data_IF_639730387238
#
_entry.id   IF_639730387238
#
_cell.length_a   1.000
_cell.length_b   1.000
_cell.length_c   1.000
_cell.angle_alpha   90.00
_cell.angle_beta   90.00
_cell.angle_gamma   90.00
#
_symmetry.space_group_name_H-M   'P 1'
#
loop_
_entity.id
_entity.type
_entity.pdbx_description
1 polymer ?
#
# COMPACT_ATOMS: atom_id res chain seq x y z
N UNK A 1 1.78 0.42 1.66
CA UNK A 1 1.21 -0.34 2.89
C UNK A 1 1.34 0.08 4.16
N UNK A 2 -0.55 0.04 5.06
CA UNK A 2 -1.40 0.24 5.89
C UNK A 2 -0.35 -0.08 7.41
N UNK A 3 -0.62 1.10 8.20
CA UNK A 3 0.17 0.65 9.92
C UNK A 3 1.91 1.31 9.30
N UNK A 4 2.20 1.84 8.20
CA UNK A 4 3.78 1.99 8.10
C UNK A 4 4.06 3.37 8.80
N UNK A 5 3.67 4.01 9.64
CA UNK A 5 3.65 5.22 10.84
C UNK A 5 3.19 5.16 12.35
N UNK A 6 2.27 3.80 12.11
CA UNK A 6 2.46 3.25 13.33
C UNK A 6 3.22 2.37 14.24
N UNK A 7 3.43 2.17 15.60
CA UNK A 7 4.35 1.08 16.85
C UNK A 7 4.01 -0.54 16.18
N UNK A 8 2.90 -0.61 15.94
CA UNK A 8 2.65 -1.90 15.96
C UNK A 8 1.87 -1.94 14.70
N UNK A 9 2.21 -2.98 13.26
CA UNK A 9 1.89 -2.61 12.27
C UNK A 9 0.89 -4.43 12.34
N UNK A 10 -1.12 -4.23 11.62
CA UNK A 10 -1.75 -5.13 11.33
C UNK A 10 -1.54 -5.96 10.72
N UNK A 11 -1.50 -7.34 10.92
CA UNK A 11 -1.99 -8.48 10.24
C UNK A 11 -2.58 -8.32 9.12
N UNK A 12 -4.00 -8.18 9.42
CA UNK A 12 -4.88 -8.13 8.60
C UNK A 12 -5.81 -6.45 8.42
N UNK A 13 -6.14 -6.03 7.52
CA UNK A 13 -6.83 -5.27 7.11
C UNK A 13 -8.64 -5.75 7.21
N UNK A 14 -9.39 -5.53 7.75
CA UNK A 14 -10.83 -5.75 7.81
C UNK A 14 -12.03 -4.28 7.41
N UNK A 15 -12.93 -4.65 6.41
CA UNK A 15 -13.20 -3.68 5.67
C UNK A 15 -14.44 -4.06 5.38
N UNK A 16 -15.63 -3.52 6.51
CA UNK A 16 -16.79 -3.25 5.79
C UNK A 16 -17.78 -2.71 5.06
N UNK A 17 -18.34 -2.86 4.66
CA UNK A 17 -19.21 -1.95 3.36
C UNK A 17 -20.70 -1.39 4.34
N UNK A 18 -20.53 -0.05 5.05
CA UNK A 18 -22.42 0.42 5.25
C UNK A 18 -22.93 0.80 4.30
N UNK A 19 -22.44 1.15 3.07
CA UNK A 19 -22.54 2.45 2.25
C UNK A 19 -22.02 2.06 1.05
N UNK A 20 -22.86 1.42 -0.38
CA UNK A 20 -22.02 1.25 -1.30
C UNK A 20 -22.62 2.19 -2.59
N UNK A 21 -21.42 2.98 -3.25
CA UNK A 21 -22.18 3.57 -4.21
C UNK A 21 -22.49 2.65 -5.05
N UNK A 22 -23.28 3.27 -6.57
CA UNK A 22 -23.88 2.36 -7.34
C UNK A 22 -22.90 1.98 -8.48
N UNK A 23 -23.56 0.70 -8.73
CA UNK A 23 -22.26 0.08 -9.69
C UNK A 23 -22.38 1.44 -11.00
N UNK A 24 -20.67 1.12 -10.95
CA UNK A 24 -20.02 2.08 -12.64
C UNK A 24 -20.14 3.75 -12.03
N UNK A 25 -20.09 3.88 -10.88
CA UNK A 25 -19.70 5.69 -10.41
C UNK A 25 -18.45 4.85 -9.17
N UNK A 26 -17.27 4.15 -9.62
CA UNK A 26 -16.24 3.85 -9.32
C UNK A 26 -16.11 3.56 -7.58
N UNK A 27 -14.97 4.15 -6.83
CA UNK A 27 -15.35 3.92 -5.12
C UNK A 27 -14.49 2.83 -5.10
N UNK A 28 -14.46 1.90 -6.10
CA UNK A 28 -13.51 0.47 -5.26
C UNK A 28 -12.65 0.32 -4.85
N UNK A 29 -12.53 -0.74 -4.21
CA UNK A 29 -11.30 -0.98 -3.14
C UNK A 29 -9.90 -1.85 -4.09
N UNK A 30 -9.13 -1.38 -4.49
CA UNK A 30 -8.16 -2.13 -5.23
C UNK A 30 -7.25 -2.87 -4.26
N UNK A 31 -6.65 -4.27 -4.41
CA UNK A 31 -5.48 -4.93 -4.13
C UNK A 31 -4.78 -5.52 -5.18
N UNK A 32 -3.55 -5.39 -4.59
CA UNK A 32 -2.55 -5.80 -5.93
C UNK A 32 -1.84 -7.06 -4.87
N UNK A 33 -1.65 -8.25 -5.37
CA UNK A 33 -0.98 -9.15 -4.71
C UNK A 33 0.81 -9.15 -5.02
N UNK A 34 1.27 -8.37 -4.00
CA UNK A 34 3.16 -8.23 -3.88
C UNK A 34 4.08 -9.76 -4.04
N UNK A 35 3.19 -10.62 -3.49
CA UNK A 35 4.16 -12.19 -3.80
C UNK A 35 3.77 -12.84 -4.94
N UNK A 36 3.06 -12.47 -5.81
CA UNK A 36 3.00 -12.70 -7.18
C UNK A 36 3.55 -11.76 -7.93
N UNK A 37 3.15 -10.36 -7.67
CA UNK A 37 4.50 -9.78 -8.49
C UNK A 37 5.99 -10.13 -8.51
N UNK A 38 6.07 -10.53 -7.44
CA UNK A 38 7.92 -10.87 -7.18
C UNK A 38 7.68 -12.21 -7.36
N UNK A 39 7.03 -12.96 -7.59
CA UNK A 39 7.05 -14.57 -8.17
C UNK A 39 7.18 -14.27 -9.78
N UNK A 40 6.76 -13.77 -10.60
CA UNK A 40 6.28 -12.96 -11.74
C UNK A 40 7.47 -11.96 -12.73
N UNK A 41 7.88 -11.48 -11.56
CA UNK A 41 8.52 -10.31 -12.35
C UNK A 41 10.41 -10.36 -13.17
N UNK A 42 10.51 -10.19 -14.06
CA UNK A 42 11.96 -10.43 -14.41
C UNK A 42 12.83 -10.49 -13.64
N UNK A 43 13.84 -10.93 -13.70
CA UNK A 43 15.14 -10.99 -12.93
C UNK A 43 16.12 -9.45 -12.40
N UNK A 44 15.51 -9.16 -13.88
CA UNK A 44 16.03 -7.75 -14.00
C UNK A 44 15.32 -6.69 -12.92
N UNK A 45 14.23 -6.77 -12.80
CA UNK A 45 13.59 -5.51 -12.11
C UNK A 45 13.62 -6.24 -10.63
N UNK A 46 13.21 -7.71 -10.26
CA UNK A 46 14.08 -7.92 -8.49
C UNK A 46 14.82 -7.78 -8.45
N UNK A 47 16.13 -7.63 -8.91
CA UNK A 47 17.11 -7.23 -8.65
C UNK A 47 17.15 -5.68 -8.15
N UNK A 48 16.68 -5.18 -9.42
CA UNK A 48 16.47 -3.61 -8.85
C UNK A 48 15.79 -3.16 -7.68
N UNK A 49 14.54 -3.73 -7.36
CA UNK A 49 13.92 -3.62 -6.19
C UNK A 49 14.69 -3.82 -5.20
N UNK A 50 15.26 -4.77 -5.22
CA UNK A 50 15.84 -5.72 -4.07
C UNK A 50 17.06 -4.06 -3.50
N UNK A 51 17.47 -3.79 -4.30
CA UNK A 51 18.84 -2.89 -3.76
C UNK A 51 18.41 -1.18 -3.05
N UNK A 52 16.68 -1.12 -3.19
CA UNK A 52 16.25 -0.28 -2.92
C UNK A 52 15.16 0.01 -1.63
N UNK A 53 15.87 1.27 -0.82
CA UNK A 53 15.00 1.43 0.54
C UNK A 53 14.16 3.20 0.64
N UNK A 54 12.96 2.45 0.80
CA UNK A 54 11.83 3.72 0.54
C UNK A 54 12.21 4.29 1.95
N UNK A 55 12.31 5.73 1.80
CA UNK A 55 11.77 6.67 3.08
C UNK A 55 10.75 7.40 2.88
N UNK A 56 9.47 7.41 3.87
CA UNK A 56 8.01 7.72 3.88
C UNK A 56 8.24 8.56 5.14
N UNK A 57 7.61 9.89 4.80
CA UNK A 57 8.08 10.98 5.88
C UNK A 57 6.08 11.42 6.12
N UNK A 58 5.82 11.63 6.87
CA UNK A 58 4.46 12.32 7.18
C UNK A 58 3.90 13.15 7.91
N UNK A 59 4.51 14.85 8.07
CA UNK A 59 4.08 14.99 8.86
C UNK A 59 2.39 15.48 9.00
N UNK A 60 2.23 14.77 9.80
CA UNK A 60 0.37 14.87 10.71
C UNK A 60 0.77 15.04 12.01
N UNK A 61 -0.47 15.63 12.54
CA UNK A 61 -0.37 15.68 14.30
C UNK A 61 -0.44 14.63 14.63
N UNK A 62 -0.79 13.07 14.22
CA UNK A 62 -1.12 12.19 15.07
C UNK A 62 0.00 11.10 14.31
N UNK A 63 0.81 11.92 13.23
CA UNK A 63 1.68 10.13 12.72
C UNK A 63 3.43 11.31 12.99
N UNK A 64 3.42 12.25 12.63
CA UNK A 64 4.94 13.00 12.87
C UNK A 64 5.95 12.12 12.85
N UNK A 65 6.23 10.69 12.16
CA UNK A 65 6.69 9.72 11.94
C UNK A 65 7.08 9.65 10.79
N UNK A 66 8.16 8.62 10.99
CA UNK A 66 9.40 8.54 9.13
C UNK A 66 9.49 6.94 9.32
N UNK A 67 8.97 6.20 8.36
CA UNK A 67 9.66 5.17 8.04
C UNK A 67 10.74 4.55 7.10
N UNK A 68 11.47 3.78 7.27
CA UNK A 68 12.46 3.71 6.27
C UNK A 68 12.86 1.68 6.39
N UNK A 69 12.16 1.29 5.17
CA UNK A 69 11.84 0.19 4.51
C UNK A 69 12.51 -0.40 3.50
N UNK A 70 13.33 -1.37 3.17
CA UNK A 70 13.40 -2.16 2.12
C UNK A 70 12.28 -2.24 1.01
N UNK A 71 12.28 -1.81 -0.36
CA UNK A 71 11.05 -2.11 -1.17
C UNK A 71 10.74 -3.42 -1.21
N UNK A 72 11.42 -4.25 -1.61
CA UNK A 72 11.25 -5.73 -0.94
C UNK A 72 11.50 -6.04 0.55
N UNK A 73 10.56 -6.40 0.93
CA UNK A 73 10.63 -7.31 2.30
C UNK A 73 10.17 -8.64 2.45
N UNK A 74 10.49 -9.22 3.75
CA UNK A 74 10.43 -10.58 4.34
C UNK A 74 8.48 -10.45 5.21
N UNK A 75 7.87 -11.05 4.80
CA UNK A 75 6.62 -11.28 5.59
C UNK A 75 6.95 -11.77 7.15
N UNK A 76 6.74 -11.23 7.96
CA UNK A 76 7.00 -11.19 9.44
C UNK A 76 6.42 -12.71 9.59
N UNK A 77 5.64 -13.01 9.45
CA UNK A 77 4.82 -14.42 9.80
C UNK A 77 4.81 -15.86 8.91
N UNK A 78 4.93 -15.12 7.66
CA UNK A 78 5.64 -16.22 6.69
C UNK A 78 6.71 -16.98 5.68
N UNK A 79 7.43 -15.55 6.20
CA UNK A 79 8.75 -16.04 5.41
C UNK A 79 8.80 -15.22 4.28
N UNK A 80 7.77 -15.55 3.18
CA UNK A 80 8.00 -15.34 1.85
C UNK A 80 8.56 -13.86 1.49
N UNK A 81 8.53 -13.56 0.60
CA UNK A 81 8.94 -12.26 -0.19
C UNK A 81 7.83 -11.29 -0.74
N UNK A 82 7.78 -9.78 0.12
CA UNK A 82 6.23 -8.84 -0.25
C UNK A 82 6.99 -7.39 -0.65
N UNK A 83 6.48 -6.62 -1.30
CA UNK A 83 6.55 -5.22 -1.76
C UNK A 83 6.07 -4.49 -0.51
N UNK A 84 6.84 -3.68 0.15
CA UNK A 84 6.63 -2.45 0.92
C UNK A 84 6.83 -1.05 -0.10
N UNK A 85 5.81 -0.83 -0.11
CA UNK A 85 5.44 0.75 -1.32
C UNK A 85 4.15 1.32 -1.10
N UNK A 86 4.35 3.06 -1.49
CA UNK A 86 3.57 4.19 -1.53
C UNK A 86 3.22 4.37 -3.14
N UNK A 87 2.77 3.64 -3.85
CA UNK A 87 2.73 4.77 -4.83
C UNK A 87 2.62 6.43 -4.71
N UNK A 88 3.43 7.02 -5.05
CA UNK A 88 2.95 8.66 -5.08
C UNK A 88 2.07 9.34 -5.87
N UNK A 89 1.13 10.40 -5.33
CA UNK A 89 0.41 10.97 -6.06
C UNK A 89 0.56 11.56 -7.65
N UNK A 90 -0.15 10.98 -7.99
CA UNK A 90 -0.13 11.06 -10.12
C UNK A 90 -0.45 13.01 -10.01
N UNK A 91 0.42 13.26 -10.53
CA UNK A 91 0.43 14.98 -11.28
C UNK A 91 -0.91 14.77 -11.56
N UNK A 92 -1.86 16.49 -11.33
CA UNK A 92 -3.18 16.59 -11.66
C UNK A 92 -4.66 15.63 -11.03
N UNK A 93 -3.87 14.74 -10.27
CA UNK A 93 -5.75 13.32 -9.25
C UNK A 93 -5.09 13.93 -8.04
N UNK A 94 -6.04 14.82 -7.61
CA UNK A 94 -7.01 15.12 -6.34
C UNK A 94 -5.53 15.87 -5.03
N UNK A 95 -6.55 16.68 -4.94
CA UNK A 95 -5.99 17.52 -3.60
C UNK A 95 -5.47 16.62 -2.59
N UNK A 96 -4.26 15.63 -2.27
CA UNK A 96 -3.54 15.58 -1.09
C UNK A 96 -3.83 16.03 -0.46
N UNK A 97 -4.39 16.65 0.56
CA UNK A 97 -3.90 17.56 2.04
C UNK A 97 -2.57 16.76 2.56
N UNK A 98 -1.59 17.14 2.86
CA UNK A 98 -0.40 16.42 3.05
C UNK A 98 0.07 15.14 2.64
N UNK A 99 0.52 15.34 1.47
CA UNK A 99 1.29 14.31 0.50
C UNK A 99 2.22 13.51 1.40
N UNK A 100 2.56 12.64 1.73
CA UNK A 100 3.81 11.53 1.83
C UNK A 100 4.84 12.46 1.00
N UNK A 101 5.81 12.58 1.83
CA UNK A 101 7.37 13.01 1.15
C UNK A 101 7.73 11.24 0.82
N UNK A 102 8.21 10.62 -0.31
CA UNK A 102 8.83 9.52 -0.55
C UNK A 102 10.04 9.40 -1.32
N UNK A 103 10.92 9.10 -0.77
CA UNK A 103 12.76 9.34 -1.16
C UNK A 103 12.95 7.73 -1.38
N UNK A 104 13.95 7.53 -2.66
CA UNK A 104 14.23 5.84 -2.60
C UNK A 104 15.89 6.58 -2.34
N UNK A 105 16.47 5.52 -1.66
CA UNK A 105 18.06 5.18 -1.71
C UNK A 105 18.37 3.54 -2.45
N UNK A 106 19.41 3.62 -2.94
CA UNK A 106 19.76 2.62 -3.53
C UNK A 106 19.72 2.65 -5.17
N UNK A 107 18.64 3.86 -5.78
CA UNK A 107 18.94 3.84 -6.96
C UNK A 107 19.56 4.86 -7.47
N UNK A 108 20.01 5.44 -8.81
CA UNK A 108 20.29 6.94 -8.98
C UNK A 108 18.85 7.48 -9.00
N UNK A 109 18.89 9.43 -9.01
CA UNK A 109 17.96 9.89 -9.50
C UNK A 109 16.86 9.88 -10.61
N UNK A 110 17.31 9.47 -11.63
CA UNK A 110 17.58 10.01 -13.22
C UNK A 110 16.79 8.21 -13.45
N UNK A 111 16.88 6.97 -12.51
CA UNK A 111 15.98 6.05 -12.95
C UNK A 111 15.24 5.48 -11.73
N UNK A 112 15.00 6.73 -10.70
CA UNK A 112 13.63 6.66 -9.93
C UNK A 112 12.23 6.48 -10.74
N UNK A 113 11.96 7.76 -11.51
CA UNK A 113 11.11 7.36 -12.41
C UNK A 113 10.99 6.33 -13.34
N UNK A 114 11.64 5.45 -13.46
CA UNK A 114 11.44 4.29 -14.43
C UNK A 114 11.26 2.85 -12.83
N UNK A 115 11.63 2.79 -11.59
CA UNK A 115 11.31 1.97 -10.53
C UNK A 115 9.90 2.76 -10.38
N UNK A 116 9.29 3.64 -9.96
CA UNK A 116 7.88 4.16 -10.12
C UNK A 116 7.26 3.20 -11.25
N UNK A 117 8.07 3.21 -12.33
CA UNK A 117 7.07 2.72 -13.69
C UNK A 117 6.87 1.36 -13.63
N UNK A 118 8.21 0.97 -13.22
CA UNK A 118 8.19 -1.05 -13.30
C UNK A 118 7.04 -1.60 -11.85
N UNK A 119 7.32 -0.48 -11.01
CA UNK A 119 6.53 -1.45 -10.09
C UNK A 119 4.82 -0.93 -10.45
N UNK A 120 4.41 0.37 -10.68
CA UNK A 120 3.09 0.57 -11.50
C UNK A 120 2.37 -0.76 -12.33
N UNK A 121 3.31 -0.82 -13.11
CA UNK A 121 3.17 -1.83 -14.14
C UNK A 121 2.59 -3.38 -13.89
N UNK A 122 3.92 -3.79 -13.22
CA UNK A 122 3.81 -5.13 -11.93
C UNK A 122 2.62 -5.03 -11.45
N UNK A 123 2.67 -4.20 -10.19
CA UNK A 123 1.02 -4.02 -9.27
C UNK A 123 -0.48 -3.97 -9.99
N UNK A 124 -0.41 -3.84 -11.12
CA UNK A 124 -1.32 -3.15 -11.76
C UNK A 124 -1.83 -4.58 -13.14
N UNK A 125 -0.51 -5.10 -13.56
CA UNK A 125 -1.30 -6.34 -13.93
C UNK A 125 -2.36 -7.05 -13.79
N UNK A 126 -3.38 -7.76 -14.87
CA UNK A 126 -4.51 -8.29 -14.56
C UNK A 126 -4.47 -9.46 -13.53
N UNK A 127 -3.40 -10.61 -13.81
CA UNK A 127 -2.74 -11.52 -13.11
C UNK A 127 -2.44 -10.99 -11.14
N UNK A 128 -2.37 -9.77 -11.04
CA UNK A 128 -1.48 -9.36 -9.70
C UNK A 128 -2.59 -8.23 -8.91
N UNK A 129 -3.90 -7.93 -10.04
CA UNK A 129 -5.03 -6.80 -9.47
C UNK A 129 -5.70 -7.35 -9.25
N UNK A 130 -6.82 -6.90 -8.45
CA UNK A 130 -8.45 -6.86 -8.10
C UNK A 130 -8.97 -5.70 -7.53
N UNK A 131 -9.90 -5.33 -8.38
CA UNK A 131 -10.65 -4.36 -7.43
C UNK A 131 -12.51 -4.55 -7.32
N UNK A 132 -12.48 -5.00 -6.16
CA UNK A 132 -13.46 -5.25 -5.17
C UNK A 132 -14.47 -4.29 -5.65
N UNK A 133 -15.87 -4.26 -6.21
CA UNK A 133 -16.66 -3.73 -5.97
C UNK A 133 -17.97 -3.86 -4.71
N UNK A 134 -18.16 -2.49 -4.29
CA UNK A 134 -18.49 -3.01 -3.03
C UNK A 134 -20.36 -2.97 -3.10
N UNK A 135 -20.84 -4.06 -2.18
CA UNK A 135 -22.01 -3.99 -1.61
C UNK A 135 -22.67 -3.82 -0.19
N UNK A 136 -23.52 -3.48 -0.19
CA UNK A 136 -24.08 -3.15 1.17
C UNK A 136 -23.98 -4.59 2.42
N UNK A 137 -23.19 -4.74 2.90
CA UNK A 137 -22.88 -5.91 4.10
C UNK A 137 -21.69 -6.37 3.50
N UNK A 138 -20.89 -6.23 2.18
CA UNK A 138 -19.83 -7.00 2.66
C UNK A 138 -18.65 -7.18 3.53
N UNK A 139 -17.95 -7.94 4.14
CA UNK A 139 -16.83 -8.04 4.47
C UNK A 139 -15.70 -8.61 3.66
N UNK A 140 -15.02 -7.53 3.51
CA UNK A 140 -13.78 -8.29 2.81
C UNK A 140 -12.29 -8.12 4.15
N UNK A 141 -11.83 -9.12 4.08
CA UNK A 141 -9.97 -9.44 4.98
C UNK A 141 -9.21 -9.22 4.09
N UNK A 142 -8.06 -8.43 3.92
CA UNK A 142 -6.99 -8.85 3.93
C UNK A 142 -6.06 -8.66 4.47
N UNK A 143 -4.70 -9.58 4.03
CA UNK A 143 -3.31 -9.42 4.70
C UNK A 143 -2.80 -8.13 4.44
N UNK A 144 -2.61 -7.79 5.24
CA UNK A 144 -1.93 -6.17 4.81
C UNK A 144 -0.37 -6.34 4.98
N UNK A 145 0.25 -7.52 4.72
CA UNK A 145 1.66 -7.98 4.75
C UNK A 145 1.90 -8.10 2.63
N UNK A 146 1.06 -9.15 2.73
CA UNK A 146 0.87 -9.25 1.20
C UNK A 146 0.22 -8.54 0.04
N UNK A 147 -0.93 -7.94 0.34
CA UNK A 147 -1.54 -7.30 -0.08
C UNK A 147 -1.04 -5.58 -0.19
N UNK A 148 -0.81 -4.87 -1.62
CA UNK A 148 -1.21 -3.41 -1.45
C UNK A 148 -2.51 -2.95 -1.32
N UNK A 149 -3.04 -1.97 -0.91
CA UNK A 149 -4.46 -1.64 -1.41
C UNK A 149 -4.67 -0.27 -1.55
N UNK A 150 -5.52 0.43 -2.28
CA UNK A 150 -6.22 1.32 -2.76
C UNK A 150 -7.75 1.43 -2.74
N UNK A 151 -7.49 2.76 -3.20
CA UNK A 151 -9.19 2.72 -3.62
C UNK A 151 -8.93 4.46 -5.21
N UNK A 152 -10.06 3.51 -5.89
CA UNK A 152 -10.58 4.77 -7.46
C UNK A 152 -11.09 5.85 -6.81
N UNK A 153 -10.76 6.61 -7.78
CA UNK A 153 -11.51 7.75 -7.88
C UNK A 153 -13.28 7.54 -7.89
N UNK A 154 -14.35 7.75 -7.46
CA UNK A 154 -15.32 8.18 -7.33
C UNK A 154 -15.99 9.52 -7.63
N UNK A 155 -17.68 9.36 -7.68
CA UNK A 155 -18.46 10.61 -7.75
C UNK A 155 -18.82 11.38 -6.51
N UNK A 156 -17.67 12.60 -6.38
CA UNK A 156 -18.12 13.23 -5.25
C UNK A 156 -19.54 13.17 -4.40
N UNK A 157 -20.38 12.76 -4.70
CA UNK A 157 -21.69 12.54 -4.19
C UNK A 157 -22.66 11.02 -4.26
N UNK A 158 -21.43 10.17 -4.30
CA UNK A 158 -22.06 8.58 -4.67
C UNK A 158 -21.80 8.97 -3.33
N UNK A 159 -22.97 8.09 -2.37
CA UNK A 159 -22.72 7.28 -0.65
C UNK A 159 -21.82 6.48 -1.19
N UNK A 160 -20.92 6.22 -0.24
CA UNK A 160 -19.71 5.65 -0.16
C UNK A 160 -19.38 5.29 1.55
N UNK A 161 -19.65 4.37 2.24
CA UNK A 161 -19.30 4.47 3.60
C UNK A 161 -18.50 2.68 3.82
N UNK A 162 -17.64 3.25 4.13
CA UNK A 162 -16.60 1.57 4.61
C UNK A 162 -16.08 1.73 6.09
N UNK A 163 -16.50 0.98 6.85
CA UNK A 163 -15.61 0.95 8.28
C UNK A 163 -13.96 -0.16 8.18
N UNK A 164 -13.11 0.49 8.84
CA UNK A 164 -12.33 -0.13 8.36
C UNK A 164 -11.84 -0.68 10.24
N UNK A 165 -11.12 -2.02 10.19
CA UNK A 165 -10.71 -3.00 11.54
C UNK A 165 -9.11 -3.14 11.56
N UNK A 166 -8.43 -2.64 11.52
CA UNK A 166 -6.82 -3.11 11.93
C UNK A 166 -6.86 -4.45 12.62
N UNK A 167 -6.53 -5.59 12.57
CA UNK A 167 -6.69 -6.73 13.36
C UNK A 167 -5.11 -7.21 13.22
N UNK A 168 -4.77 -6.79 14.94
CA UNK A 168 -3.19 -7.38 15.00
C UNK A 168 -3.18 -8.82 14.84
N UNK A 169 -1.81 -9.44 14.89
CA UNK A 169 -1.67 -10.21 15.32
C UNK A 169 -1.58 -10.90 16.78
N UNK A 170 -1.65 -11.78 17.22
CA UNK A 170 -1.03 -12.15 19.23
C UNK A 170 0.04 -12.88 19.30
N UNK A 171 0.93 -12.42 19.49
CA UNK A 171 1.33 -11.41 20.36
C UNK A 171 1.14 -9.64 19.10
N UNK A 172 1.00 -8.67 19.50
CA UNK A 172 1.26 -7.87 18.26
C UNK A 172 2.57 -7.94 17.25
N UNK A 173 2.70 -7.27 16.14
CA UNK A 173 3.86 -6.79 15.50
C UNK A 173 4.55 -5.79 15.54
N UNK A 174 5.37 -5.63 16.03
CA UNK A 174 6.22 -4.06 16.12
C UNK A 174 6.44 -3.90 14.74
N UNK A 175 6.54 -2.29 14.62
CA UNK A 175 7.13 -2.28 13.22
C UNK A 175 8.86 -1.85 13.29
N UNK A 176 9.14 -2.47 13.10
CA UNK A 176 11.29 -2.37 13.39
C UNK A 176 11.39 -1.10 12.16
N UNK A 177 10.95 -0.91 11.28
CA UNK A 177 10.77 -0.03 10.17
C UNK A 177 11.01 1.92 10.78
N UNK A 178 10.06 1.87 11.71
CA UNK A 178 9.31 3.22 12.22
C UNK A 178 10.47 4.09 12.97
N UNK A 179 11.14 4.90 12.45
CA UNK A 179 11.70 5.78 13.22
C UNK A 179 11.00 7.30 13.52
N UNK A 180 11.07 7.05 15.00
CA UNK A 180 9.96 8.28 15.36
C UNK A 180 10.45 9.57 15.49
N UNK A 181 10.36 10.68 15.01
CA UNK A 181 10.77 11.89 15.45
C UNK A 181 10.75 12.14 16.86
N UNK A 182 11.76 12.87 17.70
CA UNK A 182 12.10 12.86 19.01
C UNK A 182 11.83 14.74 19.11
#
# INVERSE_FOLDING_TARGET
WDGMYRQQVPEFQLFHCVKAPRIGQGGRTTFSNTVSVLETAPVQMKNLWNKITGRYERKMEFYNSKTVSPIVDTHPLRGHSVIRYNEPPRAGFGNFVNPPVLEFTGVSADDVARVHQTLRESLYAPENFYAHEWQEGDVVVADNFSLLHGREAFETKAPRHLRRVHVLSNPPLDNPRLVSYK
#
